data_IF_310384007343
#
_entry.id   IF_310384007343
#
_cell.length_a   1.000
_cell.length_b   1.000
_cell.length_c   1.000
_cell.angle_alpha   90.00
_cell.angle_beta   90.00
_cell.angle_gamma   90.00
#
_symmetry.space_group_name_H-M   'P 1'
#
loop_
_entity.id
_entity.type
_entity.pdbx_description
1 polymer ?
#
# COMPACT_ATOMS: atom_id res chain seq x y z
N UNK A 1 24.23 17.71 -12.41
CA UNK A 1 25.19 17.52 -11.40
C UNK A 1 25.69 19.02 -11.35
N UNK A 2 25.85 19.69 -10.34
CA UNK A 2 26.50 21.11 -10.36
C UNK A 2 27.81 20.86 -8.93
N UNK A 3 28.82 21.21 -9.92
CA UNK A 3 29.98 21.26 -8.54
C UNK A 3 30.61 22.38 -8.68
N UNK A 4 30.64 22.87 -7.70
CA UNK A 4 31.54 24.61 -7.09
C UNK A 4 33.00 24.23 -6.85
N UNK A 5 33.46 25.00 -7.79
CA UNK A 5 34.97 24.43 -8.05
C UNK A 5 35.85 25.05 -6.89
N UNK A 6 35.57 25.97 -6.20
CA UNK A 6 36.04 27.05 -4.73
C UNK A 6 35.53 25.64 -3.52
N UNK A 7 34.46 25.12 -3.04
CA UNK A 7 34.37 24.36 -1.67
C UNK A 7 34.63 23.00 -2.18
N UNK A 8 34.94 22.34 -3.57
CA UNK A 8 34.62 21.13 -3.87
C UNK A 8 33.69 20.29 -3.40
N UNK A 9 32.58 20.70 -3.13
CA UNK A 9 31.17 20.12 -2.96
C UNK A 9 30.26 19.84 -4.39
N UNK A 10 29.73 18.92 -4.08
CA UNK A 10 28.92 18.67 -5.41
C UNK A 10 27.51 18.44 -4.18
N UNK A 11 26.55 19.62 -4.78
CA UNK A 11 25.00 19.34 -4.33
C UNK A 11 24.30 18.57 -5.52
N UNK A 12 23.75 17.72 -5.28
CA UNK A 12 22.78 17.09 -6.33
C UNK A 12 21.02 17.64 -5.76
N UNK A 13 20.69 18.37 -6.74
CA UNK A 13 19.15 18.67 -6.46
C UNK A 13 18.62 18.19 -7.55
N UNK A 14 17.78 17.16 -6.63
CA UNK A 14 17.19 16.33 -7.79
C UNK A 14 15.58 17.58 -7.70
N UNK A 15 15.35 18.12 -8.49
CA UNK A 15 13.68 18.38 -8.94
C UNK A 15 13.38 17.43 -10.30
N UNK A 16 12.35 17.07 -9.56
CA UNK A 16 11.28 15.95 -10.52
C UNK A 16 11.68 14.73 -10.43
N UNK A 17 10.94 13.71 -9.86
CA UNK A 17 10.16 12.18 -10.00
C UNK A 17 11.30 11.16 -9.87
N UNK A 18 11.83 10.88 -8.48
CA UNK A 18 12.25 9.89 -8.62
C UNK A 18 11.97 8.18 -9.84
N UNK A 19 13.27 8.57 -10.70
CA UNK A 19 12.74 7.61 -11.60
C UNK A 19 13.76 5.63 -11.04
N UNK A 20 13.34 5.74 -10.16
CA UNK A 20 13.67 4.38 -9.90
C UNK A 20 13.33 3.48 -10.92
N UNK A 21 14.34 2.23 -11.58
CA UNK A 21 13.56 1.64 -12.39
C UNK A 21 12.61 0.57 -12.13
N UNK A 22 12.69 0.38 -10.54
CA UNK A 22 12.30 -0.57 -9.82
C UNK A 22 10.84 -0.08 -9.47
N UNK A 23 9.67 -0.41 -10.23
CA UNK A 23 8.25 0.25 -10.12
C UNK A 23 7.86 0.28 -9.14
N UNK A 24 7.16 1.29 -8.28
CA UNK A 24 6.76 1.40 -6.78
C UNK A 24 5.99 -0.27 -7.01
N UNK A 25 5.90 -0.61 -5.28
CA UNK A 25 5.93 -1.95 -5.00
C UNK A 25 3.86 -1.60 -5.05
N UNK A 26 3.31 -2.65 -5.99
CA UNK A 26 2.01 -2.53 -6.79
C UNK A 26 1.08 -2.77 -4.86
N UNK A 27 -0.08 -1.99 -5.41
CA UNK A 27 -0.65 -2.24 -4.09
C UNK A 27 -1.25 -3.75 -3.80
N UNK A 28 -1.15 -3.98 -2.64
CA UNK A 28 -1.02 -5.18 -2.04
C UNK A 28 -2.28 -5.83 -2.22
N UNK A 29 -2.82 -6.78 -3.28
CA UNK A 29 -4.46 -7.72 -3.81
C UNK A 29 -4.34 -8.83 -2.85
N UNK A 30 -5.80 -8.71 -2.20
CA UNK A 30 -6.47 -9.95 -1.54
C UNK A 30 -5.92 -10.68 -2.38
N UNK A 31 -5.68 -12.11 -1.30
CA UNK A 31 -5.64 -13.01 -1.76
C UNK A 31 -6.90 -13.83 -2.30
N UNK A 32 -6.96 -15.12 -2.79
CA UNK A 32 -8.75 -15.71 -2.91
C UNK A 32 -9.21 -16.06 -2.16
N UNK A 33 -8.48 -16.53 -0.91
CA UNK A 33 -8.93 -17.10 0.44
C UNK A 33 -9.69 -15.45 1.37
N UNK A 34 -8.62 -14.70 1.11
CA UNK A 34 -9.15 -13.17 1.68
C UNK A 34 -10.18 -12.66 0.92
N UNK A 35 -10.66 -12.75 -0.05
CA UNK A 35 -12.09 -12.54 -1.02
C UNK A 35 -12.66 -12.86 -0.69
N UNK A 36 -12.58 -14.61 -0.63
CA UNK A 36 -13.99 -15.08 0.13
C UNK A 36 -14.41 -14.90 1.31
N UNK A 37 -13.49 -14.58 2.15
CA UNK A 37 -13.43 -14.41 3.48
C UNK A 37 -14.67 -12.87 3.66
N UNK A 38 -13.96 -11.83 2.74
CA UNK A 38 -14.92 -10.73 2.49
C UNK A 38 -16.15 -10.99 2.27
N UNK A 39 -16.30 -11.89 1.05
CA UNK A 39 -17.94 -12.08 0.35
C UNK A 39 -18.32 -12.56 1.33
N UNK A 40 -18.58 -13.47 2.17
CA UNK A 40 -19.12 -14.10 3.14
C UNK A 40 -19.47 -13.20 4.57
N UNK A 41 -19.01 -12.28 4.27
CA UNK A 41 -19.03 -10.97 5.66
C UNK A 41 -19.84 -9.75 5.03
N UNK A 42 -19.51 -9.74 3.88
CA UNK A 42 -20.40 -9.06 2.90
C UNK A 42 -21.67 -9.68 3.07
N UNK A 43 -21.74 -10.74 2.57
CA UNK A 43 -23.33 -11.51 2.57
C UNK A 43 -23.90 -11.00 3.95
N UNK A 44 -23.40 -10.99 5.44
CA UNK A 44 -23.96 -10.77 6.36
C UNK A 44 -23.97 -9.83 6.77
N UNK A 45 -24.17 -8.76 5.91
CA UNK A 45 -24.02 -6.88 5.96
C UNK A 45 -23.21 -6.65 6.96
N UNK A 46 -21.93 -7.32 7.57
CA UNK A 46 -21.04 -6.30 8.10
C UNK A 46 -20.53 -5.42 7.38
N UNK A 47 -20.29 -4.23 8.26
CA UNK A 47 -19.87 -2.94 7.82
C UNK A 47 -18.27 -3.47 7.60
N UNK A 48 -18.07 -2.72 6.06
CA UNK A 48 -16.62 -3.11 5.50
C UNK A 48 -15.58 -2.78 6.22
N UNK A 49 -15.15 -1.51 7.37
CA UNK A 49 -14.60 -1.45 8.60
C UNK A 49 -14.28 -2.35 9.25
N UNK A 50 -15.54 -3.17 9.47
CA UNK A 50 -15.49 -4.15 10.46
C UNK A 50 -14.77 -5.80 9.68
N UNK A 51 -14.92 -5.92 8.53
CA UNK A 51 -14.69 -6.58 7.83
C UNK A 51 -12.62 -6.61 7.90
N UNK A 52 -12.70 -5.23 7.23
CA UNK A 52 -10.91 -5.31 6.99
C UNK A 52 -10.60 -5.40 8.39
N UNK A 53 -11.42 -5.21 9.84
CA UNK A 53 -10.34 -5.33 11.06
C UNK A 53 -10.45 -7.22 11.48
N UNK A 54 -11.55 -8.05 10.64
CA UNK A 54 -11.61 -9.45 11.00
C UNK A 54 -10.76 -10.27 10.05
N UNK A 55 -10.03 -9.62 9.05
CA UNK A 55 -9.52 -9.85 7.86
C UNK A 55 -8.06 -9.97 8.07
N UNK A 56 -7.78 -8.58 9.18
CA UNK A 56 -6.41 -8.61 9.86
C UNK A 56 -5.75 -9.38 11.10
N UNK A 57 -7.07 -9.71 12.12
CA UNK A 57 -7.33 -10.65 13.15
C UNK A 57 -6.73 -12.13 12.49
N UNK A 58 -7.56 -12.50 11.24
CA UNK A 58 -8.04 -13.55 10.80
C UNK A 58 -6.70 -14.57 9.73
N UNK A 59 -6.03 -13.41 8.99
CA UNK A 59 -4.85 -13.62 8.51
C UNK A 59 -3.26 -12.95 8.93
N UNK A 60 -3.70 -12.28 10.21
CA UNK A 60 -2.14 -11.95 10.97
C UNK A 60 -1.41 -10.93 9.85
N UNK A 61 -3.09 -10.12 9.11
CA UNK A 61 -2.05 -9.23 8.36
C UNK A 61 -2.35 -7.66 8.69
N UNK A 62 -1.06 -6.99 9.13
CA UNK A 62 -1.61 -5.59 9.36
C UNK A 62 -2.59 -4.42 8.70
N UNK A 63 -3.66 -4.03 9.90
CA UNK A 63 -4.71 -3.19 9.02
C UNK A 63 -3.54 -1.88 8.26
N UNK A 64 -2.57 -1.55 7.80
CA UNK A 64 -1.59 -0.66 7.12
C UNK A 64 -1.76 -1.53 6.14
N UNK A 65 -1.62 -2.77 5.57
CA UNK A 65 -1.34 -3.49 4.66
C UNK A 65 -2.13 -3.73 3.83
N UNK A 66 -3.83 -3.92 4.64
CA UNK A 66 -5.11 -3.88 3.91
C UNK A 66 -5.47 -2.61 3.04
N UNK A 67 -6.12 -2.89 2.06
CA UNK A 67 -6.91 -1.70 1.13
C UNK A 67 -7.94 -1.38 2.49
N UNK A 68 -8.34 -0.13 1.88
CA UNK A 68 -9.71 -0.01 2.67
C UNK A 68 -10.81 -0.38 1.45
N UNK A 69 -11.60 -1.00 2.30
CA UNK A 69 -13.09 -1.46 1.40
C UNK A 69 -13.91 -0.66 1.25
N UNK A 70 -14.61 -0.68 0.05
CA UNK A 70 -16.19 0.49 -0.12
C UNK A 70 -17.16 -0.46 -0.10
N UNK A 71 -18.53 0.35 -0.21
CA UNK A 71 -19.42 -0.49 -0.30
C UNK A 71 -20.08 0.00 -1.98
N UNK A 72 -20.10 -1.32 -2.88
CA UNK A 72 -20.33 -0.56 -4.33
C UNK A 72 -22.59 -0.65 -4.40
#
# INVERSE_FOLDING_TARGET
>A
MVTCLDSEHVSIFEFGEHSSATASPGRKKLSLAQKAFCRDLAQNHIRPMRIRHALSRKFATPLEDLPPLKMV
#
